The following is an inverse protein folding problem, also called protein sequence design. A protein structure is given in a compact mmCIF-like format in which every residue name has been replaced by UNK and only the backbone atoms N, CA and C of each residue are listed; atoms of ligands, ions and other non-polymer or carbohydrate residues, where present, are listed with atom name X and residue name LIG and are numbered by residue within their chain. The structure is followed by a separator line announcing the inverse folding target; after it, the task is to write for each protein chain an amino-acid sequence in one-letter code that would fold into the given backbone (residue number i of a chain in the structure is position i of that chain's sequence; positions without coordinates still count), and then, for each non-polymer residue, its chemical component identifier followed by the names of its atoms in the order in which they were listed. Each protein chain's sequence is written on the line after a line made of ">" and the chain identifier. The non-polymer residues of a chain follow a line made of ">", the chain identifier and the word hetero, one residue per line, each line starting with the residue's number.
data_IF_713044807581
#
_entry.id   IF_713044807581
#
_cell.length_a   1.000
_cell.length_b   1.000
_cell.length_c   1.000
_cell.angle_alpha   90.00
_cell.angle_beta   90.00
_cell.angle_gamma   90.00
#
_symmetry.space_group_name_H-M   'P 1'
#
loop_
_entity.id
_entity.type
_entity.pdbx_description
1 polymer ?
#
# COMPACT_ATOMS: atom_id res chain seq x y z
N UNK A 1 11.74 -2.34 -1.51
CA UNK A 1 12.17 -1.73 -3.13
C UNK A 1 11.19 -0.39 -2.42
N UNK A 2 11.46 0.52 -3.43
CA UNK A 2 11.08 1.62 -3.34
C UNK A 2 9.81 1.95 -3.95
N UNK A 3 8.85 3.12 -3.92
CA UNK A 3 7.38 3.44 -4.39
C UNK A 3 7.36 3.55 -5.83
N UNK A 4 8.65 3.91 -6.36
CA UNK A 4 8.57 4.16 -7.88
C UNK A 4 8.66 2.93 -8.64
N UNK A 5 9.43 1.96 -8.21
CA UNK A 5 9.62 0.46 -8.24
C UNK A 5 8.21 -0.31 -8.17
N UNK A 6 7.75 -0.16 -7.21
CA UNK A 6 6.75 -0.82 -6.60
C UNK A 6 5.37 -0.10 -7.97
N UNK A 7 5.38 1.02 -7.93
CA UNK A 7 4.24 1.42 -9.48
C UNK A 7 4.66 0.66 -10.58
N UNK A 8 5.55 1.12 -11.08
CA UNK A 8 6.54 0.10 -12.32
C UNK A 8 6.07 -1.35 -12.45
N UNK A 9 6.34 -1.75 -11.20
CA UNK A 9 5.81 -3.33 -10.74
C UNK A 9 4.60 -3.71 -11.10
N UNK A 10 3.70 -2.81 -10.47
CA UNK A 10 2.06 -3.15 -10.72
C UNK A 10 2.04 -2.68 -12.09
N UNK A 11 2.26 -1.57 -12.61
CA UNK A 11 1.49 -1.49 -13.90
C UNK A 11 2.33 -2.89 -15.38
N UNK A 12 3.67 -3.35 -14.83
CA UNK A 12 3.65 -4.36 -15.55
C UNK A 12 2.78 -5.55 -15.44
N UNK A 13 2.31 -5.58 -14.47
CA UNK A 13 1.43 -6.63 -14.09
C UNK A 13 0.29 -6.74 -14.39
N UNK A 14 -0.37 -5.79 -15.14
CA UNK A 14 -1.43 -5.31 -15.88
C UNK A 14 -2.34 -4.38 -14.99
N UNK A 15 -2.19 -3.97 -13.61
CA UNK A 15 -2.99 -3.06 -12.91
C UNK A 15 -3.04 -1.87 -13.31
N UNK A 16 -4.45 -1.33 -14.14
CA UNK A 16 -4.45 -0.32 -14.15
C UNK A 16 -5.40 0.95 -12.41
N UNK A 17 -6.02 0.35 -11.72
CA UNK A 17 -6.34 1.13 -11.05
C UNK A 17 -6.11 0.32 -9.88
N UNK A 18 -5.25 1.15 -8.51
CA UNK A 18 -4.89 0.74 -7.57
C UNK A 18 -5.80 1.54 -6.15
N UNK A 19 -6.34 1.09 -5.22
CA UNK A 19 -6.70 1.30 -3.73
C UNK A 19 -5.28 1.88 -2.73
N UNK A 20 -5.18 3.06 -2.20
CA UNK A 20 -3.74 3.17 -1.07
C UNK A 20 -5.00 3.34 0.00
N UNK A 21 -4.51 2.35 1.21
CA UNK A 21 -5.06 2.51 2.27
C UNK A 21 -3.96 2.93 3.31
N UNK A 22 -4.57 3.66 4.23
CA UNK A 22 -3.40 3.71 5.73
C UNK A 22 -4.42 2.28 6.76
N UNK A 23 -3.69 2.02 7.59
CA UNK A 23 -4.40 1.18 8.31
C UNK A 23 -3.17 1.22 9.51
N UNK A 24 -3.92 0.45 10.75
CA UNK A 24 -3.21 0.47 11.97
C UNK A 24 -2.83 -0.83 12.25
N UNK A 25 -2.01 -1.70 12.11
CA UNK A 25 -2.17 -2.93 12.79
C UNK A 25 -1.01 -3.42 14.50
N UNK A 26 -2.16 -4.23 14.96
CA UNK A 26 -1.23 -4.78 16.62
C UNK A 26 -0.12 -5.40 16.38
N UNK A 27 0.79 -4.77 17.60
CA UNK A 27 1.62 -5.61 17.58
C UNK A 27 1.11 -6.67 18.78
N UNK A 28 2.66 -7.65 18.53
CA UNK A 28 2.24 -8.57 19.90
C UNK A 28 2.86 -8.00 21.27
N UNK A 29 2.51 -6.28 21.18
CA UNK A 29 2.41 -5.62 22.65
C UNK A 29 1.11 -5.12 22.22
N UNK A 30 -0.18 -5.38 22.67
CA UNK A 30 -1.65 -5.42 22.72
C UNK A 30 -1.55 -3.82 23.06
N UNK A 31 -0.53 -2.84 23.36
CA UNK A 31 -0.21 -1.08 23.48
C UNK A 31 0.09 -1.01 22.46
N UNK A 32 0.72 -1.33 21.73
CA UNK A 32 1.54 -0.63 21.05
C UNK A 32 0.57 -1.18 19.27
N UNK A 33 0.66 -0.16 18.08
CA UNK A 33 0.22 -0.15 16.48
C UNK A 33 1.52 0.45 15.93
N UNK A 34 1.58 -0.69 14.67
CA UNK A 34 2.13 0.13 14.06
C UNK A 34 1.06 0.82 12.51
N UNK A 35 1.34 1.70 11.87
CA UNK A 35 1.21 2.12 11.06
C UNK A 35 1.49 0.88 9.56
N UNK A 36 0.65 1.13 9.06
CA UNK A 36 0.83 0.42 7.35
C UNK A 36 -0.13 1.11 6.57
N UNK A 37 0.41 0.98 5.49
CA UNK A 37 -0.24 1.68 4.08
C UNK A 37 0.12 0.24 3.10
N UNK A 38 -1.21 0.08 2.60
CA UNK A 38 -1.96 -1.08 1.51
C UNK A 38 -2.10 -0.59 0.86
N UNK A 39 -1.86 -1.39 -0.68
CA UNK A 39 -2.28 -1.25 -2.17
C UNK A 39 -3.37 -2.23 -2.60
N UNK A 40 -4.22 -2.08 -2.72
CA UNK A 40 -5.48 -3.31 -3.05
C UNK A 40 -5.44 -2.95 -4.97
N UNK A 41 -5.71 -4.17 -4.96
CA UNK A 41 -6.23 -4.40 -6.40
C UNK A 41 -7.98 -3.47 -6.59
N UNK A 42 -8.00 -3.68 -7.67
CA UNK A 42 -9.61 -3.48 -8.07
C UNK A 42 -10.60 -4.49 -7.61
N UNK A 43 -9.88 -5.57 -7.17
CA UNK A 43 -10.91 -7.01 -6.25
C UNK A 43 -11.16 -6.44 -4.70
N UNK A 44 -9.92 -6.05 -4.49
CA UNK A 44 -9.90 -5.60 -3.02
C UNK A 44 -8.47 -6.42 -2.24
N UNK A 45 -7.92 -7.17 -2.53
CA UNK A 45 -7.04 -7.90 -2.53
C UNK A 45 -5.94 -7.11 -2.35
N UNK A 46 -4.66 -7.46 -1.32
CA UNK A 46 -3.68 -6.57 -1.24
C UNK A 46 -2.70 -7.27 -1.95
N UNK A 47 -1.88 -6.18 -3.03
CA UNK A 47 -0.87 -6.43 -3.67
C UNK A 47 0.12 -6.21 -3.66
N UNK A 48 0.30 -4.63 -2.37
CA UNK A 48 1.41 -4.49 -2.07
C UNK A 48 1.24 -3.37 -0.52
N UNK A 49 2.06 -3.91 0.21
CA UNK A 49 2.10 -3.49 1.60
C UNK A 49 3.82 -2.10 1.72
N UNK A 50 3.87 -1.28 3.05
CA UNK A 50 4.59 -0.75 3.67
C UNK A 50 4.45 -0.65 5.02
N UNK A 51 5.23 -1.47 5.91
CA UNK A 51 5.13 -1.52 7.04
C UNK A 51 6.03 -0.01 7.55
N UNK A 52 5.32 0.50 8.61
CA UNK A 52 5.82 2.55 8.98
C UNK A 52 6.58 2.12 10.92
N UNK A 53 7.22 1.64 10.48
CA UNK A 53 8.33 1.05 11.53
C UNK A 53 9.83 1.45 11.53
N UNK A 54 10.53 1.77 12.26
CA UNK A 54 11.81 2.85 12.28
C UNK A 54 12.82 1.87 11.51
N UNK A 55 12.63 0.70 11.57
CA UNK A 55 13.59 -0.62 10.92
C UNK A 55 13.09 -1.30 9.55
N UNK A 56 11.34 -0.74 9.24
CA UNK A 56 11.29 -0.53 7.30
C UNK A 56 11.42 0.40 6.54
N UNK A 57 11.85 0.23 5.84
CA UNK A 57 12.44 1.50 4.93
C UNK A 57 11.78 1.07 3.67
N UNK A 58 10.33 0.33 3.14
CA UNK A 58 10.26 0.02 1.80
C UNK A 58 8.93 -0.69 1.90
N UNK A 59 8.78 -0.81 0.18
CA UNK A 59 7.34 -1.43 -0.14
C UNK A 59 7.52 -2.60 0.11
N UNK A 60 6.82 -3.08 -0.06
CA UNK A 60 7.19 -5.19 -0.59
C UNK A 60 5.94 -5.69 -1.15
N UNK A 61 6.08 -6.20 -2.12
CA UNK A 61 4.85 -6.54 -2.95
C UNK A 61 4.49 -8.39 -1.77
N UNK A 62 2.78 -8.00 -2.75
CA UNK A 62 2.40 -9.55 -1.68
C UNK A 62 1.47 -10.56 -2.65
N UNK A 63 2.09 -11.53 -2.99
CA UNK A 63 2.05 -12.65 -3.64
C UNK A 63 0.56 -13.43 -3.29
N UNK A 64 0.38 -13.61 -2.19
CA UNK A 64 -1.26 -14.05 -1.20
C UNK A 64 -2.13 -13.84 -1.55
N UNK A 65 -2.66 -14.15 -2.05
CA UNK A 65 -4.39 -13.88 -2.52
C UNK A 65 -5.51 -14.64 -1.06
N UNK A 66 -6.00 -13.17 -1.03
CA UNK A 66 -6.87 -13.93 0.23
C UNK A 66 -6.05 -12.89 1.57
N UNK A 67 -5.43 -12.07 1.64
CA UNK A 67 -4.99 -11.16 2.38
C UNK A 67 -6.07 -10.57 2.97
N UNK A 68 -7.20 -10.21 4.07
CA UNK A 68 -7.74 -9.51 4.33
C UNK A 68 -7.50 -8.24 5.60
N UNK A 69 -7.23 -7.40 5.02
CA UNK A 69 -7.11 -6.63 6.67
C UNK A 69 -7.55 -6.40 7.40
N UNK A 70 -7.29 -6.51 8.47
CA UNK A 70 -7.97 -6.40 10.10
C UNK A 70 -8.55 -5.50 10.12
N UNK A 71 -9.75 -5.81 10.68
CA UNK A 71 -10.69 -4.97 11.19
C UNK A 71 -10.93 -3.54 11.30
N UNK A 72 -9.68 -3.00 11.70
CA UNK A 72 -9.47 -1.86 12.71
C UNK A 72 -7.93 -0.80 12.56
N UNK A 73 -8.56 0.30 11.42
CA UNK A 73 -8.85 1.51 11.74
C UNK A 73 -8.83 2.43 10.65
N UNK A 74 -8.93 3.75 11.04
CA UNK A 74 -9.37 4.86 9.94
C UNK A 74 -8.50 4.65 8.57
N UNK A 75 -9.10 4.32 7.82
CA UNK A 75 -9.40 3.83 5.86
C UNK A 75 -9.55 5.24 5.47
N UNK A 76 -7.95 6.19 4.81
CA UNK A 76 -7.89 7.11 4.59
C UNK A 76 -7.84 6.27 2.98
N UNK A 77 -8.80 5.95 2.05
CA UNK A 77 -8.87 5.31 1.22
C UNK A 77 -8.98 6.30 -0.07
N UNK A 78 -7.51 5.95 -0.91
CA UNK A 78 -7.14 7.08 -2.01
C UNK A 78 -7.04 6.15 -3.22
N UNK A 79 -7.95 6.58 -4.56
CA UNK A 79 -7.74 5.66 -6.07
C UNK A 79 -6.63 6.40 -6.68
N UNK A 80 -6.55 5.62 -7.41
CA UNK A 80 -4.69 6.40 -7.90
C UNK A 80 -5.10 5.34 -9.38
N UNK A 81 -5.42 5.94 -10.42
CA UNK A 81 -5.39 5.61 -12.00
C UNK A 81 -3.61 5.31 -12.08
N UNK A 82 -3.43 3.65 -12.48
CA UNK A 82 -2.03 3.25 -13.15
C UNK A 82 -2.05 3.93 -14.62
N UNK A 83 -2.88 4.01 -14.97
CA UNK A 83 -2.81 4.35 -16.88
C UNK A 83 -1.80 5.65 -17.15
N UNK A 84 -1.81 6.37 -16.57
CA UNK A 84 -0.56 7.60 -16.20
C UNK A 84 0.10 7.68 -14.64
N UNK A 85 1.57 7.07 -15.29
CA UNK A 85 2.60 6.68 -14.10
C UNK A 85 3.07 7.78 -13.87
N UNK A 86 3.26 8.87 -14.78
CA UNK A 86 3.83 10.18 -14.09
C UNK A 86 2.89 10.95 -12.84
N UNK A 87 1.11 10.88 -13.26
CA UNK A 87 0.56 11.24 -12.21
C UNK A 87 0.35 9.97 -11.04
N UNK A 88 0.56 8.78 -11.27
CA UNK A 88 0.69 7.93 -10.54
C UNK A 88 1.28 8.11 -8.86
N UNK A 89 3.02 8.34 -9.81
CA UNK A 89 4.30 8.46 -8.69
C UNK A 89 4.22 9.74 -7.86
N UNK A 90 3.37 10.85 -9.20
CA UNK A 90 3.06 12.20 -7.89
C UNK A 90 2.01 12.14 -7.08
N UNK A 91 1.12 11.52 -6.95
CA UNK A 91 0.48 11.41 -5.68
C UNK A 91 0.84 10.54 -4.51
N UNK A 92 1.62 9.60 -4.50
CA UNK A 92 2.31 9.12 -3.92
C UNK A 92 3.74 9.46 -3.08
N UNK A 93 4.41 10.34 -4.26
CA UNK A 93 5.01 11.40 -3.59
C UNK A 93 4.31 12.93 -2.14
N UNK A 94 3.07 13.48 -2.99
CA UNK A 94 2.05 14.24 -2.18
C UNK A 94 2.04 13.60 -1.04
N UNK A 95 1.22 12.30 -1.12
CA UNK A 95 0.81 12.23 0.38
C UNK A 95 2.00 11.82 1.40
N UNK A 96 2.95 11.79 1.10
CA UNK A 96 4.30 11.27 1.98
C UNK A 96 4.47 9.67 2.12
N UNK A 97 3.84 8.84 1.11
CA UNK A 97 3.93 7.61 1.01
C UNK A 97 5.45 6.75 0.52
N UNK A 98 6.18 7.81 0.38
CA UNK A 98 7.64 8.02 0.15
C UNK A 98 8.16 6.67 0.84
#
# INVERSE_FOLDING_TARGET
>A
MDYVEMIDTLIADGQKTISLVSNKRPTDDEKVFVGEYLVLDESGDIVARKIHTPESYGWSMVDWQGVRSGNNAEVLMRWVDLNDSAQAKGCFFLTGYV
#
